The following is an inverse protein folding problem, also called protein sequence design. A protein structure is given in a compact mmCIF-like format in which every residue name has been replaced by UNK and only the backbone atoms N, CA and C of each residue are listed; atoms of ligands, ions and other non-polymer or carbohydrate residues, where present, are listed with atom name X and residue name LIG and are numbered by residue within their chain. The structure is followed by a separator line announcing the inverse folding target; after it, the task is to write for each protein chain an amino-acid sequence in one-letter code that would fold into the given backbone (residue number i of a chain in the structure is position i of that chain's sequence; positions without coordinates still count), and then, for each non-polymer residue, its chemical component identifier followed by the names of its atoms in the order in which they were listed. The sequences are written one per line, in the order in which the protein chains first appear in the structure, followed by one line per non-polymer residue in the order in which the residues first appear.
data_IF_007184526311
#
_entry.id   IF_007184526311
#
_cell.length_a   1.000
_cell.length_b   1.000
_cell.length_c   1.000
_cell.angle_alpha   90.00
_cell.angle_beta   90.00
_cell.angle_gamma   90.00
#
_symmetry.space_group_name_H-M   'P 1'
#
loop_
_entity.id
_entity.type
_entity.pdbx_description
1 polymer ?
#
# COMPACT_ATOMS: atom_id res chain seq x y z
N UNK A 1 54.10 61.64 26.81
CA UNK A 1 52.25 61.30 27.23
C UNK A 1 52.33 59.90 26.31
N UNK A 2 52.32 59.12 26.59
CA UNK A 2 52.14 57.62 25.91
C UNK A 2 51.13 57.16 26.86
N UNK A 3 49.29 57.22 25.78
CA UNK A 3 48.31 56.80 26.02
C UNK A 3 48.37 54.72 25.75
N UNK A 4 48.57 54.11 26.51
CA UNK A 4 48.38 52.61 26.93
C UNK A 4 46.76 52.58 26.48
N UNK A 5 46.27 51.77 25.31
CA UNK A 5 45.17 51.33 25.03
C UNK A 5 45.33 49.86 25.67
N UNK A 6 44.10 49.22 26.69
CA UNK A 6 44.27 47.98 26.70
C UNK A 6 42.92 47.23 25.63
N UNK A 7 43.55 45.64 26.13
CA UNK A 7 42.82 45.16 25.20
C UNK A 7 41.46 44.59 25.53
N UNK A 8 40.45 44.83 24.51
CA UNK A 8 39.05 44.33 24.41
C UNK A 8 38.70 42.89 24.13
N UNK A 9 38.57 42.13 25.30
CA UNK A 9 38.12 40.82 25.38
C UNK A 9 37.06 40.67 24.96
N UNK A 10 37.16 39.98 23.17
CA UNK A 10 35.91 39.76 22.65
C UNK A 10 35.45 38.18 22.88
N UNK A 11 34.65 38.30 23.94
CA UNK A 11 33.76 37.00 24.11
C UNK A 11 32.97 36.48 22.75
N UNK A 12 33.55 35.52 22.34
CA UNK A 12 32.66 34.26 21.27
C UNK A 12 32.03 33.53 21.82
N UNK A 13 30.38 33.64 22.17
CA UNK A 13 29.55 32.90 22.65
C UNK A 13 29.43 31.54 21.72
N UNK A 14 29.88 30.56 21.62
CA UNK A 14 30.12 29.56 21.37
C UNK A 14 27.97 28.88 21.22
N UNK A 15 27.38 29.17 20.46
CA UNK A 15 26.05 28.57 20.79
C UNK A 15 25.73 26.82 19.99
N UNK A 16 26.34 26.07 20.94
CA UNK A 16 26.36 24.74 20.54
C UNK A 16 24.78 24.45 20.51
N UNK A 17 24.38 24.33 19.18
CA UNK A 17 23.16 23.82 18.46
C UNK A 17 23.48 22.26 19.05
N UNK A 18 22.45 21.87 19.83
CA UNK A 18 22.41 20.45 20.51
C UNK A 18 21.52 20.10 19.34
N UNK A 19 22.30 19.39 18.61
CA UNK A 19 21.25 18.64 17.21
C UNK A 19 20.67 17.50 18.50
N UNK A 20 19.50 17.47 18.46
CA UNK A 20 19.04 16.12 19.30
C UNK A 20 18.51 14.87 18.35
N UNK A 21 19.30 14.09 17.93
CA UNK A 21 18.77 13.17 16.91
C UNK A 21 18.10 12.37 18.20
N UNK A 22 16.54 12.83 17.90
CA UNK A 22 15.42 11.69 18.44
C UNK A 22 16.02 10.53 17.76
N UNK A 23 16.29 9.52 18.38
CA UNK A 23 15.66 8.08 17.56
C UNK A 23 14.29 7.92 17.53
N UNK A 24 13.72 8.63 16.58
CA UNK A 24 12.02 8.04 16.02
C UNK A 24 12.58 6.51 15.63
N UNK A 25 11.45 6.24 17.14
CA UNK A 25 11.00 5.03 16.62
C UNK A 25 10.21 4.71 14.90
N UNK A 26 11.12 3.81 14.04
CA UNK A 26 10.38 3.84 13.32
C UNK A 26 8.82 3.17 12.88
N UNK A 27 8.04 4.36 11.95
CA UNK A 27 6.23 3.90 11.76
C UNK A 27 6.47 2.52 10.90
N UNK A 28 6.45 1.58 11.47
CA UNK A 28 6.01 0.31 10.57
C UNK A 28 4.58 0.31 10.64
N UNK A 29 3.42 0.25 9.29
CA UNK A 29 2.54 -0.10 8.98
C UNK A 29 1.78 -1.23 9.82
N UNK A 30 0.81 -1.35 9.91
CA UNK A 30 0.13 -2.24 10.72
C UNK A 30 0.78 -3.56 11.49
N UNK A 31 2.07 -3.03 11.85
CA UNK A 31 2.74 -4.11 11.97
C UNK A 31 2.70 -5.35 11.21
N UNK A 32 3.83 -6.69 11.55
CA UNK A 32 3.73 -7.76 10.97
C UNK A 32 2.54 -8.75 11.21
N UNK A 33 2.11 -8.35 12.54
CA UNK A 33 0.67 -8.85 12.68
C UNK A 33 -0.54 -8.51 11.84
N UNK A 34 -1.02 -7.14 11.72
CA UNK A 34 -1.82 -6.19 10.50
C UNK A 34 -2.16 -6.65 9.58
N UNK A 35 -0.79 -6.42 8.46
CA UNK A 35 -0.36 -7.42 7.37
C UNK A 35 -0.89 -8.85 7.15
N UNK A 36 0.12 -9.71 7.95
CA UNK A 36 -0.60 -11.27 7.54
C UNK A 36 -2.16 -10.91 7.51
N UNK A 37 -2.77 -10.30 8.67
CA UNK A 37 -4.43 -10.67 8.47
C UNK A 37 -5.38 -9.73 7.34
N UNK A 38 -4.57 -8.58 7.15
CA UNK A 38 -5.12 -8.29 5.81
C UNK A 38 -5.39 -9.30 4.33
N UNK A 39 -3.84 -9.35 4.72
CA UNK A 39 -3.74 -10.61 3.11
C UNK A 39 -4.25 -12.23 3.64
N UNK A 40 -4.15 -12.80 4.36
CA UNK A 40 -4.94 -13.74 4.56
C UNK A 40 -6.56 -13.67 4.59
N UNK A 41 -7.05 -12.48 5.31
CA UNK A 41 -8.94 -12.51 5.25
C UNK A 41 -9.13 -12.23 3.92
N UNK A 42 -8.81 -11.29 2.83
CA UNK A 42 -8.65 -10.59 1.87
C UNK A 42 -8.74 -12.41 1.11
N UNK A 43 -7.79 -12.77 1.18
CA UNK A 43 -7.74 -13.91 0.16
C UNK A 43 -8.77 -15.35 0.45
N UNK A 44 -8.79 -15.52 1.51
CA UNK A 44 -10.02 -16.17 2.13
C UNK A 44 -11.81 -15.49 1.98
N UNK A 45 -11.48 -14.39 1.63
CA UNK A 45 -12.99 -13.75 0.67
C UNK A 45 -12.90 -14.01 -0.53
N UNK A 46 -11.86 -14.32 -1.19
CA UNK A 46 -12.01 -14.27 -2.82
C UNK A 46 -13.35 -15.76 -3.19
N UNK A 47 -14.16 -14.56 -4.74
CA UNK A 47 -14.91 -15.97 -5.04
C UNK A 47 -14.77 -16.50 -5.97
N UNK A 48 -15.40 -17.67 -5.99
CA UNK A 48 -14.94 -19.05 -7.14
C UNK A 48 -15.11 -18.40 -8.50
N UNK A 49 -15.18 -17.55 -8.97
CA UNK A 49 -14.53 -16.84 -10.35
C UNK A 49 -12.73 -16.60 -10.68
N UNK A 50 -11.71 -16.72 -9.43
CA UNK A 50 -10.86 -16.21 -9.19
C UNK A 50 -9.68 -18.04 -9.56
N UNK A 51 -8.96 -18.00 -9.98
CA UNK A 51 -7.61 -18.70 -10.30
C UNK A 51 -8.27 -19.69 -9.02
N UNK A 52 -8.19 -21.01 -9.11
CA UNK A 52 -7.98 -21.70 -8.16
C UNK A 52 -6.39 -21.53 -7.60
N UNK A 53 -5.78 -21.86 -7.98
CA UNK A 53 -4.04 -21.49 -6.98
C UNK A 53 -4.51 -20.56 -5.84
N UNK A 54 -5.22 -19.25 -6.18
CA UNK A 54 -5.33 -17.99 -5.30
C UNK A 54 -6.25 -18.32 -4.11
N UNK A 55 -7.30 -20.02 -4.44
CA UNK A 55 -7.81 -20.68 -3.06
C UNK A 55 -7.00 -21.06 -2.55
N UNK A 56 -6.08 -21.79 -2.92
CA UNK A 56 -5.55 -23.35 -1.44
C UNK A 56 -4.91 -22.66 -0.38
N UNK A 57 -5.34 -22.99 0.48
CA UNK A 57 -4.86 -23.04 2.02
C UNK A 57 -3.39 -22.88 1.98
N UNK A 58 -2.33 -22.89 1.31
CA UNK A 58 -1.05 -22.25 1.04
C UNK A 58 -0.84 -20.94 0.52
N UNK A 59 -2.18 -20.71 -0.47
CA UNK A 59 -1.94 -19.36 -0.70
C UNK A 59 -2.26 -17.81 0.51
N UNK A 60 -3.21 -18.38 1.14
CA UNK A 60 -3.58 -17.36 1.76
C UNK A 60 -1.86 -17.00 2.81
N UNK A 61 -2.05 -18.00 3.72
CA UNK A 61 -0.43 -17.71 4.39
C UNK A 61 0.60 -17.00 3.66
N UNK A 62 1.32 -17.41 2.46
CA UNK A 62 1.98 -16.92 1.82
C UNK A 62 1.71 -15.69 1.73
N UNK A 63 0.75 -14.91 1.09
CA UNK A 63 0.61 -13.91 1.33
C UNK A 63 0.24 -12.66 2.41
N UNK A 64 -0.04 -13.60 2.82
CA UNK A 64 -0.13 -12.99 4.65
C UNK A 64 1.54 -12.33 5.11
N UNK A 65 2.81 -13.47 4.80
CA UNK A 65 4.04 -13.19 5.03
C UNK A 65 4.45 -11.82 3.85
N UNK A 66 4.12 -12.75 2.63
CA UNK A 66 4.99 -11.68 1.69
C UNK A 66 4.09 -10.01 1.61
N UNK A 67 3.17 -10.22 2.16
CA UNK A 67 2.42 -8.50 3.20
C UNK A 67 3.35 -7.92 3.42
N UNK A 68 4.79 -8.52 4.33
CA UNK A 68 5.50 -8.24 5.21
C UNK A 68 6.91 -7.11 4.12
N UNK A 69 7.11 -7.70 2.97
CA UNK A 69 8.40 -7.53 2.17
C UNK A 69 8.77 -6.20 1.83
N UNK A 70 7.48 -4.99 1.73
CA UNK A 70 8.48 -3.81 1.88
C UNK A 70 8.59 -3.66 2.87
N UNK A 71 8.16 -3.77 3.85
CA UNK A 71 8.46 -3.11 5.16
C UNK A 71 10.53 -4.14 5.83
N UNK A 72 10.48 -5.11 5.19
CA UNK A 72 11.95 -5.59 5.29
C UNK A 72 12.69 -5.24 4.53
N UNK A 73 12.03 -4.72 3.35
CA UNK A 73 12.95 -4.23 1.97
C UNK A 73 13.45 -2.70 2.43
N UNK A 74 12.79 -1.99 3.67
CA UNK A 74 13.48 -0.78 4.03
C UNK A 74 14.99 -1.28 5.03
N UNK A 75 15.34 -0.47 5.11
CA UNK A 75 16.65 -0.20 5.94
C UNK A 75 17.69 -1.34 6.35
N UNK A 76 17.59 -1.85 4.63
CA UNK A 76 18.76 -2.68 4.40
C UNK A 76 20.18 -2.30 4.37
N UNK A 77 20.60 -1.07 4.86
CA UNK A 77 21.80 -0.67 5.08
C UNK A 77 22.39 0.37 3.86
N UNK A 78 21.77 0.35 2.30
CA UNK A 78 21.72 0.50 0.96
C UNK A 78 21.28 2.20 0.94
N UNK A 79 22.32 2.44 -0.05
CA UNK A 79 22.09 4.05 -0.47
C UNK A 79 20.75 4.25 -0.94
N UNK A 80 19.32 3.31 -1.72
CA UNK A 80 18.47 3.49 -2.04
C UNK A 80 17.30 3.47 -0.70
N UNK A 81 17.40 3.19 0.42
CA UNK A 81 16.45 2.03 1.11
C UNK A 81 15.65 3.09 1.65
N UNK A 82 16.17 4.60 2.03
CA UNK A 82 15.14 5.43 2.41
C UNK A 82 14.07 6.04 1.31
N UNK A 83 14.41 6.05 -0.12
CA UNK A 83 13.69 6.26 -1.36
C UNK A 83 12.53 5.32 -1.72
N UNK A 84 12.39 3.96 -0.47
CA UNK A 84 11.11 3.37 -0.38
C UNK A 84 9.99 4.08 0.51
N UNK A 85 10.86 4.78 1.78
CA UNK A 85 9.98 5.20 2.81
C UNK A 85 9.06 5.57 2.48
N UNK A 86 8.54 6.77 1.45
CA UNK A 86 7.56 7.80 1.22
C UNK A 86 6.70 6.84 0.38
N UNK A 87 6.65 5.44 -0.24
CA UNK A 87 5.83 4.76 -0.61
C UNK A 87 4.67 3.85 0.43
N UNK A 88 4.99 3.95 1.50
CA UNK A 88 4.34 3.85 2.57
C UNK A 88 2.95 5.00 3.33
N UNK A 89 2.99 6.23 2.84
CA UNK A 89 2.09 6.94 3.56
C UNK A 89 2.01 7.94 2.45
N UNK A 90 0.76 9.04 2.82
CA UNK A 90 0.29 9.75 2.01
C UNK A 90 -0.03 11.22 2.62
N UNK A 91 0.83 11.98 3.02
CA UNK A 91 0.32 13.46 3.84
C UNK A 91 -0.75 14.43 3.50
N UNK A 92 -2.36 13.86 3.89
CA UNK A 92 -3.63 14.56 3.77
C UNK A 92 -3.44 15.51 4.69
N UNK A 93 -3.93 16.36 4.52
CA UNK A 93 -4.66 17.78 5.51
C UNK A 93 -5.60 17.52 5.98
N UNK A 94 -6.17 18.46 6.74
CA UNK A 94 -7.52 18.41 7.44
C UNK A 94 -8.51 18.69 6.51
N UNK A 95 -7.99 19.33 5.32
CA UNK A 95 -9.04 19.94 4.36
C UNK A 95 -9.17 18.39 3.25
N UNK A 96 -8.48 17.48 3.48
CA UNK A 96 -8.70 16.22 2.29
C UNK A 96 -7.39 16.47 1.21
N UNK A 97 -6.51 17.22 1.18
CA UNK A 97 -5.70 17.45 -0.08
C UNK A 97 -3.87 17.33 0.21
N UNK A 98 -3.56 16.85 -0.48
CA UNK A 98 -1.96 16.81 -0.24
C UNK A 98 -0.88 18.00 -0.39
N UNK A 99 -0.34 18.57 0.48
CA UNK A 99 0.34 19.65 0.14
C UNK A 99 -0.51 21.11 -0.10
N UNK A 100 -2.00 21.20 0.69
CA UNK A 100 -3.03 21.91 0.48
C UNK A 100 -3.22 22.41 -0.89
N UNK A 101 -3.15 21.64 -2.29
CA UNK A 101 -3.42 21.57 -3.24
C UNK A 101 -3.82 20.54 -4.36
N UNK A 102 -3.50 19.00 -3.38
CA UNK A 102 -4.29 18.12 -4.26
C UNK A 102 -5.05 17.07 -4.01
N UNK A 103 -6.36 17.20 -4.39
CA UNK A 103 -7.20 16.83 -3.39
C UNK A 103 -6.97 15.37 -3.28
N UNK A 104 -7.18 14.28 -2.52
CA UNK A 104 -7.09 12.57 -2.45
C UNK A 104 -8.20 12.09 -3.70
N UNK A 105 -9.21 12.75 -3.65
CA UNK A 105 -10.43 12.16 -4.64
C UNK A 105 -10.13 12.87 -6.17
N UNK A 106 -9.19 13.51 -6.31
CA UNK A 106 -8.73 14.21 -7.75
C UNK A 106 -7.25 14.04 -7.68
N UNK A 107 -6.37 12.97 -7.64
CA UNK A 107 -5.47 12.56 -7.78
C UNK A 107 -4.70 12.55 -9.46
N UNK A 108 -3.51 13.66 -10.01
CA UNK A 108 -3.21 13.17 -11.06
C UNK A 108 -3.31 11.80 -11.65
N UNK A 109 -3.44 11.20 -12.97
CA UNK A 109 -3.51 9.71 -13.50
C UNK A 109 -2.17 8.96 -13.37
N UNK A 110 -0.81 10.04 -13.15
CA UNK A 110 0.56 9.15 -13.11
C UNK A 110 1.42 10.09 -11.72
N UNK A 111 2.00 9.05 -11.76
CA UNK A 111 3.17 9.29 -9.95
C UNK A 111 4.00 10.44 -10.79
N UNK A 112 4.32 10.69 -12.05
CA UNK A 112 5.42 11.80 -12.74
C UNK A 112 4.18 13.32 -12.63
N UNK A 113 3.13 13.31 -12.95
CA UNK A 113 1.77 14.38 -12.72
C UNK A 113 1.83 14.65 -11.26
N UNK A 114 1.80 13.77 -10.66
CA UNK A 114 1.68 14.06 -9.20
C UNK A 114 2.51 14.98 -8.42
N UNK A 115 4.29 14.41 -8.71
CA UNK A 115 5.48 14.59 -8.46
C UNK A 115 5.47 16.81 -9.16
N UNK A 116 5.26 16.30 -10.28
CA UNK A 116 5.15 17.40 -11.02
C UNK A 116 4.45 18.70 -10.03
N UNK A 117 3.29 18.24 -10.10
CA UNK A 117 2.15 19.28 -9.17
C UNK A 117 2.76 19.61 -7.97
N UNK A 118 3.23 18.50 -7.14
CA UNK A 118 3.34 18.88 -5.69
C UNK A 118 5.04 19.74 -5.87
N UNK A 119 6.17 19.78 -6.59
CA UNK A 119 6.79 20.66 -6.77
C UNK A 119 6.79 22.18 -7.53
N UNK A 120 5.59 22.00 -7.91
CA UNK A 120 4.68 23.36 -8.22
C UNK A 120 4.47 24.51 -7.43
N UNK A 121 3.59 23.40 -6.34
CA UNK A 121 3.60 23.82 -4.39
C UNK A 121 5.11 23.92 -3.52
N UNK A 122 5.99 23.60 -3.86
CA UNK A 122 7.32 23.34 -3.15
C UNK A 122 7.39 22.24 -2.71
N UNK A 123 7.35 21.58 -2.62
CA UNK A 123 7.21 20.01 -2.12
C UNK A 123 7.73 19.24 -2.95
N UNK A 124 8.05 18.02 -2.24
CA UNK A 124 7.86 16.87 -3.59
C UNK A 124 7.30 15.20 -2.85
N UNK A 125 7.29 14.68 -3.44
CA UNK A 125 6.49 12.79 -3.75
C UNK A 125 7.22 12.57 -2.44
N UNK A 126 8.34 12.88 -2.44
CA UNK A 126 9.08 11.85 -1.21
C UNK A 126 9.12 12.52 -0.16
N UNK A 127 8.45 13.92 0.30
CA UNK A 127 8.63 14.79 1.85
C UNK A 127 6.94 14.19 1.94
N UNK A 128 6.11 14.33 0.98
CA UNK A 128 4.01 14.24 0.98
C UNK A 128 4.09 12.67 1.14
N UNK A 129 4.45 11.72 0.75
CA UNK A 129 4.18 9.88 0.37
C UNK A 129 4.13 9.99 -1.09
N UNK A 130 3.78 9.12 -1.58
CA UNK A 130 3.50 8.62 -2.91
C UNK A 130 2.34 7.07 -2.45
N UNK A 131 2.10 6.80 -1.58
CA UNK A 131 1.34 5.37 -0.91
C UNK A 131 -0.05 5.27 -2.49
N UNK A 132 -0.87 6.35 -2.72
CA UNK A 132 -1.61 6.24 -4.00
C UNK A 132 -0.91 5.59 -5.05
N UNK A 133 -0.02 5.82 -5.42
CA UNK A 133 0.89 5.42 -6.85
C UNK A 133 1.45 3.97 -6.56
N UNK A 134 1.99 3.37 -5.19
CA UNK A 134 2.32 2.36 -4.54
C UNK A 134 0.87 1.26 -4.99
N UNK A 135 -0.20 1.52 -4.82
CA UNK A 135 -1.30 0.70 -5.01
C UNK A 135 -1.76 0.69 -6.00
N UNK A 136 -1.76 1.53 -7.35
CA UNK A 136 -1.69 1.80 -8.56
C UNK A 136 -0.98 1.22 -9.16
N UNK A 137 0.15 1.50 -9.36
CA UNK A 137 1.24 0.68 -9.88
C UNK A 137 1.49 -1.28 -9.49
N UNK A 138 1.38 -1.66 -8.28
CA UNK A 138 0.86 -2.66 -8.10
C UNK A 138 -0.20 -3.32 -8.50
N UNK A 139 -1.07 -2.50 -8.73
CA UNK A 139 -2.61 -2.96 -9.23
C UNK A 139 -2.15 -2.98 -10.78
N UNK A 140 -1.90 -2.48 -11.47
CA UNK A 140 -1.53 -2.51 -12.50
C UNK A 140 -0.63 -3.47 -13.01
N UNK A 141 0.59 -3.87 -12.16
CA UNK A 141 1.37 -4.65 -12.76
C UNK A 141 0.45 -6.56 -12.30
N UNK A 142 -0.13 -6.53 -11.25
CA UNK A 142 -1.10 -7.42 -11.13
C UNK A 142 -2.13 -7.96 -12.13
N UNK A 143 -2.86 -7.02 -12.87
CA UNK A 143 -3.67 -7.14 -14.23
C UNK A 143 -2.54 -7.82 -15.26
N UNK A 144 -1.06 -7.24 -15.45
CA UNK A 144 -0.63 -7.95 -16.72
C UNK A 144 -0.20 -9.43 -16.48
N UNK A 145 -0.06 -9.26 -14.83
CA UNK A 145 0.09 -10.93 -14.74
C UNK A 145 -0.98 -11.56 -14.71
N UNK A 146 -1.86 -11.31 -14.26
CA UNK A 146 -3.00 -11.99 -14.33
C UNK A 146 -3.15 -12.39 -16.24
N UNK A 147 -3.43 -11.15 -16.77
CA UNK A 147 -2.92 -11.43 -18.61
C UNK A 147 -2.08 -12.40 -19.03
N UNK A 148 -1.27 -12.29 -18.44
CA UNK A 148 0.03 -13.63 -19.05
C UNK A 148 -0.45 -14.77 -18.08
N UNK A 149 -0.96 -14.77 -17.08
CA UNK A 149 -1.50 -16.12 -16.78
C UNK A 149 -2.63 -16.81 -17.66
N UNK A 150 -3.53 -16.17 -18.30
CA UNK A 150 -4.43 -16.38 -18.68
C UNK A 150 -3.97 -17.14 -20.13
N UNK A 151 -3.34 -16.69 -20.41
CA UNK A 151 -2.67 -16.36 -22.11
C UNK A 151 -1.82 -18.01 -22.25
N UNK A 152 -0.75 -18.06 -21.12
CA UNK A 152 -0.15 -19.60 -21.00
C UNK A 152 -1.18 -20.75 -20.54
N UNK A 153 -2.31 -20.20 -19.60
CA UNK A 153 -3.28 -21.82 -19.18
C UNK A 153 -4.07 -21.89 -20.42
N UNK A 154 -4.62 -20.65 -21.57
CA UNK A 154 -5.27 -21.28 -22.68
C UNK A 154 -3.79 -21.93 -23.64
N UNK A 155 -3.52 -20.89 -23.65
CA UNK A 155 -2.11 -21.59 -24.87
C UNK A 155 -1.81 -23.07 -24.07
N UNK A 156 -1.49 -23.53 -23.32
CA UNK A 156 -1.45 -24.67 -22.84
C UNK A 156 -2.62 -25.82 -22.98
N UNK A 157 -3.67 -25.22 -22.98
CA UNK A 157 -4.27 -26.19 -23.56
C UNK A 157 -4.94 -26.53 -24.90
N UNK A 158 -4.80 -25.19 -25.58
CA UNK A 158 -4.29 -25.13 -27.22
C UNK A 158 -3.37 -26.01 -27.90
N UNK A 159 -2.24 -26.30 -27.12
CA UNK A 159 -1.10 -26.50 -27.52
C UNK A 159 -1.47 -27.64 -28.40
N UNK A 160 -0.46 -27.67 -29.59
CA UNK A 160 -1.02 -29.23 -30.69
C UNK A 160 0.63 -29.59 -30.53
N UNK A 161 1.63 -29.53 -29.66
CA UNK A 161 2.87 -29.91 -29.85
C UNK A 161 3.17 -30.58 -28.07
N UNK A 162 3.99 -31.53 -27.13
CA UNK A 162 4.15 -31.74 -26.24
C UNK A 162 5.29 -30.96 -25.31
N UNK A 163 6.15 -30.32 -26.50
CA UNK A 163 7.08 -28.76 -26.11
C UNK A 163 6.52 -27.89 -25.90
N UNK A 164 5.45 -27.36 -26.57
CA UNK A 164 4.44 -26.17 -26.63
C UNK A 164 3.88 -26.40 -25.19
N UNK A 165 3.43 -27.37 -24.61
CA UNK A 165 2.61 -27.22 -23.96
C UNK A 165 3.35 -27.71 -22.48
N UNK A 166 4.74 -28.06 -22.46
CA UNK A 166 5.27 -28.12 -21.17
C UNK A 166 6.37 -26.89 -20.79
N UNK A 167 6.30 -25.72 -21.94
CA UNK A 167 7.03 -24.80 -21.79
C UNK A 167 5.43 -23.82 -21.61
N UNK A 168 4.64 -23.22 -21.60
CA UNK A 168 3.11 -23.09 -20.93
C UNK A 168 2.96 -23.16 -19.97
N UNK A 169 3.12 -24.38 -19.82
CA UNK A 169 2.60 -24.96 -18.32
C UNK A 169 3.75 -24.41 -17.27
N UNK A 170 4.92 -24.57 -17.49
CA UNK A 170 6.47 -23.96 -16.74
C UNK A 170 6.31 -22.61 -16.67
N UNK A 171 5.65 -21.77 -17.92
CA UNK A 171 5.37 -20.17 -18.08
C UNK A 171 3.99 -19.88 -17.00
N UNK A 172 3.39 -20.51 -16.72
CA UNK A 172 1.80 -20.29 -15.97
C UNK A 172 2.53 -20.82 -14.54
N UNK A 173 3.72 -21.44 -14.61
CA UNK A 173 3.57 -21.94 -13.17
C UNK A 173 5.02 -20.57 -12.56
N UNK A 174 5.40 -20.32 -13.11
CA UNK A 174 6.61 -19.07 -12.54
C UNK A 174 5.33 -17.77 -12.52
N UNK A 175 4.66 -17.59 -13.23
CA UNK A 175 3.70 -16.48 -13.13
C UNK A 175 2.43 -16.31 -12.46
N UNK A 176 2.51 -17.54 -11.65
CA UNK A 176 1.70 -17.91 -10.58
C UNK A 176 2.49 -17.26 -9.13
N UNK A 177 4.07 -17.75 -9.18
CA UNK A 177 4.18 -17.66 -8.05
C UNK A 177 4.49 -16.00 -8.09
N UNK A 178 5.12 -15.43 -9.10
CA UNK A 178 4.91 -14.12 -9.01
C UNK A 178 3.56 -13.08 -9.03
N UNK A 179 2.75 -13.79 -9.18
CA UNK A 179 1.15 -13.16 -8.48
C UNK A 179 1.13 -13.09 -6.90
N UNK A 180 1.41 -14.26 -6.50
CA UNK A 180 0.99 -14.46 -5.19
C UNK A 180 2.30 -13.09 -4.64
N UNK A 181 3.31 -12.86 -5.35
CA UNK A 181 4.31 -12.31 -4.72
C UNK A 181 3.60 -10.60 -4.89
N UNK A 182 3.14 -10.41 -5.96
CA UNK A 182 2.47 -9.29 -6.35
C UNK A 182 1.37 -8.79 -5.66
N UNK A 183 0.69 -10.18 -5.06
CA UNK A 183 -0.25 -9.13 -4.05
C UNK A 183 0.04 -9.32 -3.05
N UNK A 184 1.35 -9.77 -2.41
CA UNK A 184 1.87 -10.03 -1.36
C UNK A 184 2.08 -8.38 -1.06
N UNK A 185 2.59 -7.49 -2.35
CA UNK A 185 3.01 -6.10 -2.12
C UNK A 185 2.28 -5.35 -1.54
N UNK A 186 0.89 -5.23 -2.88
CA UNK A 186 0.01 -4.64 -3.13
C UNK A 186 -1.33 -4.89 -1.41
N UNK A 187 -0.80 -5.84 -1.02
CA UNK A 187 -1.56 -6.05 0.49
C UNK A 187 -1.05 -4.99 1.45
N UNK A 188 0.35 -4.99 1.37
CA UNK A 188 0.80 -3.65 2.52
C UNK A 188 0.36 -3.04 1.85
N UNK A 189 0.68 -2.10 0.63
CA UNK A 189 0.44 -0.36 0.06
C UNK A 189 -0.91 -0.39 0.64
N UNK A 190 -2.18 -1.50 0.25
CA UNK A 190 -3.55 -1.32 0.38
C UNK A 190 -3.70 -1.42 2.17
N UNK A 191 -2.97 -2.40 3.05
CA UNK A 191 -2.89 -2.10 4.50
C UNK A 191 -2.68 -0.91 4.87
N UNK A 192 -1.82 -0.39 3.92
CA UNK A 192 -1.19 1.02 4.87
C UNK A 192 -2.32 2.13 4.73
N UNK A 193 -3.01 1.99 3.12
CA UNK A 193 -4.17 3.02 2.88
C UNK A 193 -5.38 2.92 3.82
N UNK A 194 -5.49 1.93 5.31
CA UNK A 194 -6.65 1.65 5.92
C UNK A 194 -6.28 2.27 7.31
N UNK A 195 -4.67 2.26 7.26
CA UNK A 195 -4.15 3.09 8.91
C UNK A 195 -4.27 4.53 8.53
N UNK A 196 -5.40 5.17 9.57
CA UNK A 196 -5.36 6.60 9.52
C UNK A 196 -3.95 7.43 9.51
N UNK A 197 -3.17 6.71 10.32
CA UNK A 197 -1.58 7.51 10.56
C UNK A 197 -0.78 7.52 9.33
N UNK A 198 -1.17 6.56 8.33
CA UNK A 198 -0.14 6.78 7.30
C UNK A 198 -1.26 7.49 5.58
N UNK A 199 -2.58 7.86 5.86
CA UNK A 199 -2.61 8.82 5.50
C UNK A 199 -2.98 10.68 5.51
N UNK A 200 -2.32 10.85 6.51
CA UNK A 200 -2.29 11.89 7.42
C UNK A 200 -0.98 12.80 8.11
N UNK A 201 -1.16 14.44 7.50
CA UNK A 201 -0.10 15.23 8.22
C UNK A 201 0.46 14.64 9.93
N UNK A 202 -0.76 14.20 10.64
CA UNK A 202 -1.29 13.79 11.66
C UNK A 202 -0.66 12.62 12.21
N UNK A 203 0.36 12.03 11.81
CA UNK A 203 0.81 10.78 11.64
C UNK A 203 1.40 9.55 12.72
N UNK A 204 1.71 10.57 13.94
CA UNK A 204 2.61 10.30 14.81
C UNK A 204 2.45 11.29 16.20
N UNK A 205 1.07 11.29 16.86
CA UNK A 205 0.69 12.37 17.55
C UNK A 205 0.02 14.10 16.33
N UNK A 206 -0.63 14.72 17.19
CA UNK A 206 -1.56 15.25 16.08
C UNK A 206 0.08 16.70 15.83
N UNK A 207 1.13 16.78 16.32
CA UNK A 207 1.86 17.41 15.46
C UNK A 207 2.34 19.08 15.59
N UNK A 208 2.68 19.78 14.84
CA UNK A 208 2.80 21.24 15.16
C UNK A 208 1.99 22.23 14.31
N UNK A 209 0.62 21.36 14.18
CA UNK A 209 -0.44 21.99 13.63
C UNK A 209 -1.28 22.30 14.39
N UNK A 210 -2.26 23.64 14.11
CA UNK A 210 -3.76 24.00 14.76
C UNK A 210 -4.22 22.68 15.58
N UNK A 211 -4.20 22.63 17.09
CA UNK A 211 -4.88 21.82 17.57
C UNK A 211 -6.52 22.09 18.57
N UNK A 212 -7.08 22.32 17.89
CA UNK A 212 -8.58 22.81 18.52
C UNK A 212 -9.19 21.89 19.53
N UNK A 213 -9.03 20.62 19.36
CA UNK A 213 -8.99 19.35 19.66
C UNK A 213 -8.76 18.98 21.13
N UNK A 214 -7.52 19.43 20.96
CA UNK A 214 -6.62 19.08 22.26
C UNK A 214 -6.16 17.72 22.23
N UNK A 215 -5.88 17.30 21.23
CA UNK A 215 -5.42 15.55 20.89
C UNK A 215 -4.08 15.88 21.27
N UNK A 216 -3.44 14.32 21.34
CA UNK A 216 -1.99 14.13 22.02
C UNK A 216 -0.89 14.55 21.36
N UNK A 217 0.27 15.33 21.80
CA UNK A 217 1.49 15.43 21.16
C UNK A 217 2.34 13.95 21.02
N UNK A 218 2.04 12.80 22.14
CA UNK A 218 2.69 11.64 22.29
C UNK A 218 2.69 10.79 20.79
N UNK A 219 3.59 10.14 20.65
CA UNK A 219 3.87 9.39 19.80
C UNK A 219 3.00 7.99 20.06
N UNK A 220 1.86 7.93 19.34
CA UNK A 220 0.94 7.35 19.64
C UNK A 220 0.75 6.09 17.91
N UNK A 221 1.49 6.05 16.99
CA UNK A 221 1.40 5.66 15.91
C UNK A 221 2.14 3.96 15.87
N UNK A 222 3.01 3.59 16.87
CA UNK A 222 4.27 2.12 17.03
C UNK A 222 3.20 1.51 17.81
N UNK A 223 2.61 2.18 18.87
CA UNK A 223 1.89 1.77 19.71
C UNK A 223 0.50 0.79 19.66
N UNK A 224 -0.21 1.72 18.63
CA UNK A 224 -1.39 1.42 18.13
C UNK A 224 -1.31 0.43 16.61
N UNK A 225 -0.62 0.01 16.45
CA UNK A 225 -0.40 -0.57 14.75
C UNK A 225 0.41 -2.11 15.19
N UNK A 226 1.43 -2.05 16.29
CA UNK A 226 2.30 -2.95 16.39
C UNK A 226 1.17 -3.06 17.26
N UNK A 227 2.04 -3.38 18.85
CA UNK A 227 1.20 -3.94 20.19
C UNK A 227 -0.48 -3.79 20.49
N UNK A 228 -1.01 -2.89 20.31
CA UNK A 228 -2.67 -2.98 20.12
C UNK A 228 -3.27 -4.19 18.94
N UNK A 229 -2.91 -3.81 17.76
CA UNK A 229 -3.50 -4.57 16.94
C UNK A 229 -3.14 -6.37 17.42
N UNK A 230 -2.07 -6.36 17.46
CA UNK A 230 -1.98 -7.85 18.05
C UNK A 230 -2.84 -8.45 19.11
N UNK A 231 -3.01 -7.71 20.00
CA UNK A 231 -3.62 -7.64 20.90
C UNK A 231 -5.56 -7.79 21.22
N UNK A 232 -6.14 -7.06 20.35
CA UNK A 232 -7.06 -7.20 19.89
C UNK A 232 -7.80 -7.33 19.38
N UNK A 233 -7.53 -7.32 18.12
CA UNK A 233 -8.08 -8.05 16.47
C UNK A 233 -8.20 -9.47 16.39
N UNK A 234 -8.84 -10.28 16.40
CA UNK A 234 -8.85 -11.97 15.75
C UNK A 234 -9.25 -11.84 14.33
N UNK A 235 -8.77 -12.98 14.17
CA UNK A 235 -9.73 -13.32 12.27
C UNK A 235 -11.00 -13.15 12.04
N UNK A 236 -11.64 -13.68 13.31
CA UNK A 236 -12.84 -14.26 12.95
C UNK A 236 -13.90 -12.51 13.23
N UNK A 237 -13.35 -11.85 14.00
CA UNK A 237 -13.84 -10.65 14.32
C UNK A 237 -13.57 -9.52 12.99
N UNK A 238 -12.13 -9.82 12.40
CA UNK A 238 -11.62 -9.07 11.16
C UNK A 238 -13.02 -9.51 9.73
N UNK A 239 -13.20 -10.91 10.19
CA UNK A 239 -13.65 -11.73 8.52
C UNK A 239 -15.49 -10.93 8.86
N UNK A 240 -15.97 -11.07 10.34
CA UNK A 240 -17.05 -10.70 10.19
C UNK A 240 -17.55 -9.41 10.35
N UNK A 241 -16.52 -8.24 10.15
CA UNK A 241 -16.12 -7.02 9.58
C UNK A 241 -15.98 -6.41 8.77
N UNK A 242 -15.47 -7.44 7.98
CA UNK A 242 -15.27 -7.20 6.22
C UNK A 242 -16.34 -6.73 5.29
N UNK A 243 -17.06 -5.88 4.14
CA UNK A 243 -17.84 -5.06 3.52
C UNK A 243 -18.16 -6.16 2.43
N UNK A 244 -18.77 -6.54 2.19
CA UNK A 244 -19.58 -6.95 0.53
C UNK A 244 -18.24 -6.22 -0.35
N UNK A 245 -18.07 -7.24 -1.35
CA UNK A 245 -17.67 -6.79 -2.25
C UNK A 245 -18.45 -5.76 -3.13
N UNK A 246 -17.27 -4.55 -3.70
CA UNK A 246 -17.92 -3.29 -4.12
C UNK A 246 -16.67 -2.67 -5.58
N UNK A 247 -18.06 -2.59 -6.47
CA UNK A 247 -17.19 -1.70 -7.63
C UNK A 247 -17.82 -0.56 -7.80
N UNK A 248 -16.92 0.46 -7.92
CA UNK A 248 -17.00 1.64 -8.02
C UNK A 248 -17.70 1.85 -9.72
N UNK A 249 -17.18 1.19 -10.79
CA UNK A 249 -17.02 0.91 -12.07
C UNK A 249 -16.44 2.11 -12.33
N UNK A 250 -15.31 2.63 -11.63
CA UNK A 250 -14.22 3.78 -11.92
C UNK A 250 -13.05 3.01 -12.22
N UNK A 251 -12.05 4.13 -12.85
CA UNK A 251 -10.49 3.75 -12.30
C UNK A 251 -10.25 4.19 -11.09
N UNK A 252 -8.54 3.09 -11.18
CA UNK A 252 -8.33 2.40 -10.47
C UNK A 252 -7.74 3.75 -9.35
N UNK A 253 -7.36 4.72 -10.67
CA UNK A 253 -6.82 5.99 -9.49
C UNK A 253 -7.91 6.67 -8.61
N UNK A 254 -9.31 6.46 -9.37
CA UNK A 254 -10.36 7.00 -8.47
C UNK A 254 -10.67 6.71 -7.24
N UNK A 255 -10.93 5.00 -7.21
CA UNK A 255 -11.14 4.03 -6.32
C UNK A 255 -10.18 4.05 -5.38
N UNK A 256 -8.65 4.25 -5.21
CA UNK A 256 -7.22 4.41 -4.66
C UNK A 256 -7.62 5.87 -3.86
N UNK A 257 -8.17 6.66 -5.10
CA UNK A 257 -8.40 8.27 -4.08
C UNK A 257 -9.26 8.36 -3.29
N UNK A 258 -10.38 7.54 -3.63
CA UNK A 258 -11.39 7.97 -2.58
C UNK A 258 -11.33 6.57 -1.41
N UNK A 259 -11.39 5.43 -1.71
CA UNK A 259 -10.46 4.86 -0.43
C UNK A 259 -9.64 5.20 0.80
N UNK A 260 -8.63 6.18 0.27
CA UNK A 260 -7.24 6.90 0.87
C UNK A 260 -7.97 8.49 1.93
N UNK A 261 -9.24 8.93 0.78
CA UNK A 261 -9.95 9.92 1.34
C UNK A 261 -10.92 9.35 2.87
N UNK A 262 -11.26 8.60 2.48
CA UNK A 262 -12.31 7.65 3.50
C UNK A 262 -11.58 7.53 4.41
N UNK A 263 -10.54 6.96 4.38
CA UNK A 263 -9.21 6.14 5.53
C UNK A 263 -8.86 7.43 5.82
N UNK A 264 -8.59 8.76 5.54
CA UNK A 264 -8.00 10.38 6.05
C UNK A 264 -9.16 10.78 7.30
N UNK A 265 -10.23 10.66 6.68
CA UNK A 265 -11.88 11.36 7.14
C UNK A 265 -11.51 10.21 9.12
N UNK A 266 -11.15 9.35 8.97
CA UNK A 266 -11.12 8.64 9.83
C UNK A 266 -9.95 8.93 11.40
N UNK A 267 -9.02 10.05 10.71
CA UNK A 267 -7.92 10.64 11.90
C UNK A 267 -8.86 11.09 12.96
N UNK A 268 -9.73 12.30 12.84
CA UNK A 268 -10.55 13.09 13.95
C UNK A 268 -10.70 11.86 15.03
N UNK A 269 -11.73 10.47 14.34
CA UNK A 269 -12.36 9.68 15.26
C UNK A 269 -11.13 9.02 16.14
N UNK A 270 -10.12 9.03 15.64
CA UNK A 270 -8.69 7.75 16.15
C UNK A 270 -8.31 8.93 17.21
N UNK A 271 -8.44 10.13 17.16
CA UNK A 271 -7.02 11.30 18.27
C UNK A 271 -8.80 11.43 18.93
N UNK A 272 -9.94 11.36 18.55
CA UNK A 272 -10.67 11.23 20.15
C UNK A 272 -10.87 10.07 20.86
N UNK A 273 -10.82 9.22 19.97
CA UNK A 273 -10.76 7.95 20.79
C UNK A 273 -9.52 7.82 21.34
N UNK A 274 -8.25 8.11 21.16
CA UNK A 274 -7.15 7.94 21.63
C UNK A 274 -7.20 9.00 23.48
N UNK A 275 -7.97 10.26 23.07
CA UNK A 275 -8.41 11.18 23.93
C UNK A 275 -8.79 10.77 24.97
N UNK A 276 -9.86 9.75 24.63
CA UNK A 276 -10.93 9.24 25.65
C UNK A 276 -10.34 7.73 26.24
N UNK A 277 -9.05 7.26 25.75
CA UNK A 277 -8.15 6.35 26.50
C UNK A 277 -9.18 4.66 25.63
N UNK A 278 -9.79 5.30 24.77
CA UNK A 278 -10.27 4.03 24.03
C UNK A 278 -9.25 2.54 23.77
N UNK A 279 -7.80 2.92 23.59
CA UNK A 279 -6.99 1.87 23.10
C UNK A 279 -6.83 1.60 24.41
N UNK A 280 -6.77 1.50 25.29
CA UNK A 280 -6.53 0.98 26.71
C UNK A 280 -7.32 -0.64 26.60
N UNK A 281 -6.56 -1.13 26.80
CA UNK A 281 -7.34 -3.06 27.37
C UNK A 281 -8.67 -3.12 27.59
N UNK A 282 -9.53 -3.84 26.93
CA UNK A 282 -10.40 -4.08 27.16
C UNK A 282 -11.69 -2.94 26.71
N UNK A 283 -11.78 -2.05 26.64
CA UNK A 283 -12.29 -0.95 26.36
C UNK A 283 -12.49 -1.23 24.47
N UNK A 284 -13.99 -1.45 24.37
CA UNK A 284 -14.83 -2.51 23.11
C UNK A 284 -14.94 -1.36 21.66
N UNK A 285 -14.86 0.05 22.30
CA UNK A 285 -14.98 1.02 21.17
C UNK A 285 -13.77 0.88 20.41
N UNK A 286 -12.58 0.82 21.05
CA UNK A 286 -11.15 0.87 20.65
C UNK A 286 -10.94 -0.24 19.82
N UNK A 287 -11.58 -1.59 19.87
CA UNK A 287 -11.18 -2.89 19.41
C UNK A 287 -11.95 -3.02 18.21
N UNK A 288 -13.26 -2.29 18.26
CA UNK A 288 -13.97 -2.32 16.86
C UNK A 288 -13.71 -0.90 16.21
N UNK A 289 -13.32 -0.07 16.66
CA UNK A 289 -12.57 1.16 15.63
C UNK A 289 -11.41 0.35 15.01
N UNK A 290 -10.16 -0.25 15.66
CA UNK A 290 -9.49 -1.03 15.24
C UNK A 290 -9.50 -2.29 14.65
N UNK A 291 -10.33 -3.06 14.50
CA UNK A 291 -10.95 -4.31 13.34
C UNK A 291 -11.41 -3.55 12.64
N UNK A 292 -12.53 -2.48 12.50
CA UNK A 292 -13.09 -1.90 11.13
C UNK A 292 -11.79 -1.24 10.20
N UNK A 293 -11.04 -0.71 10.78
CA UNK A 293 -10.00 -0.22 9.91
C UNK A 293 -8.91 -1.48 9.06
N UNK A 294 -8.79 -2.26 10.10
CA UNK A 294 -7.79 -3.64 9.17
C UNK A 294 -8.82 -4.52 8.40
N UNK A 295 -10.10 -4.68 8.74
CA UNK A 295 -11.16 -5.07 7.74
C UNK A 295 -11.28 -4.25 6.88
N UNK A 296 -11.17 -3.04 6.59
CA UNK A 296 -11.56 -2.10 5.82
C UNK A 296 -10.41 -2.63 4.53
N UNK A 297 -9.11 -2.51 5.10
CA UNK A 297 -7.70 -3.04 4.25
C UNK A 297 -7.79 -4.49 3.63
N UNK A 298 -8.68 -5.50 4.22
CA UNK A 298 -8.67 -6.53 3.50
C UNK A 298 -9.85 -6.76 3.19
N UNK A 299 -10.69 -5.66 2.72
CA UNK A 299 -11.63 -5.57 1.87
C UNK A 299 -11.58 -4.85 0.75
N UNK A 300 -10.69 -4.10 0.86
CA UNK A 300 -10.50 -3.55 -0.39
C UNK A 300 -9.78 -3.96 -1.44
N UNK A 301 -8.60 -4.96 -0.96
CA UNK A 301 -7.55 -5.52 -1.12
C UNK A 301 -8.10 -6.87 -1.93
N UNK A 302 -9.12 -7.43 -1.45
CA UNK A 302 -10.27 -8.29 -1.87
C UNK A 302 -10.52 -8.29 -3.35
N UNK A 303 -11.18 -6.95 -3.04
CA UNK A 303 -11.88 -5.84 -4.31
C UNK A 303 -11.21 -5.25 -5.08
N UNK A 304 -9.84 -5.12 -5.01
CA UNK A 304 -8.98 -4.89 -5.53
C UNK A 304 -8.22 -6.02 -6.98
N UNK A 305 -8.05 -7.45 -6.18
CA UNK A 305 -7.65 -8.35 -6.54
C UNK A 305 -8.92 -9.15 -7.65
N UNK A 306 -9.86 -8.88 -7.21
CA UNK A 306 -11.36 -9.41 -8.24
C UNK A 306 -11.27 -8.26 -9.43
N UNK A 307 -10.89 -7.27 -9.66
CA UNK A 307 -11.12 -6.11 -10.27
C UNK A 307 -9.37 -5.94 -11.02
N UNK A 308 -8.52 -6.65 -10.71
CA UNK A 308 -7.28 -6.59 -11.86
C UNK A 308 -8.05 -7.93 -12.12
N UNK A 309 -8.38 -9.12 -11.80
CA UNK A 309 -8.97 -10.65 -12.68
C UNK A 309 -9.76 -9.64 -14.06
N UNK A 310 -11.04 -9.32 -13.51
CA UNK A 310 -11.67 -8.94 -14.33
C UNK A 310 -11.08 -8.19 -15.62
N UNK A 311 -9.89 -7.08 -15.22
CA UNK A 311 -9.52 -6.57 -16.32
C UNK A 311 -8.74 -6.83 -17.09
N UNK A 312 -8.12 -8.19 -16.56
CA UNK A 312 -7.00 -8.78 -17.01
C UNK A 312 -7.73 -9.51 -18.52
N UNK A 313 -9.23 -9.87 -18.67
CA UNK A 313 -9.84 -10.66 -19.59
C UNK A 313 -9.62 -9.59 -21.28
N UNK A 314 -9.84 -8.40 -20.29
CA UNK A 314 -9.48 -7.54 -21.70
C UNK A 314 -8.16 -6.64 -22.20
N UNK A 315 -7.01 -6.75 -21.53
CA UNK A 315 -5.91 -6.68 -21.31
C UNK A 315 -4.80 -7.41 -23.07
N UNK A 316 -4.04 -6.43 -22.85
CA UNK A 316 -3.22 -7.02 -24.00
C UNK A 316 -1.73 -7.58 -23.11
N UNK A 317 -1.41 -8.41 -24.32
CA UNK A 317 0.06 -9.56 -24.15
C UNK A 317 0.81 -9.36 -25.55
N UNK A 318 2.16 -9.57 -25.10
CA UNK A 318 3.46 -9.65 -25.89
C UNK A 318 4.03 -7.96 -26.09
N UNK A 319 4.95 -8.73 -27.00
CA UNK A 319 5.87 -7.31 -27.27
C UNK A 319 5.44 -7.51 -28.55
N UNK A 320 5.46 -7.02 -29.77
CA UNK A 320 5.68 -6.99 -31.19
C UNK A 320 5.96 -8.18 -31.66
N UNK A 321 4.21 -8.95 -32.16
CA UNK A 321 3.31 -8.07 -31.56
C UNK A 321 2.39 -8.32 -30.59
N UNK A 322 1.62 -7.43 -30.00
CA UNK A 322 0.37 -7.24 -29.24
C UNK A 322 -0.52 -8.24 -29.65
N UNK A 323 -1.22 -9.06 -28.84
CA UNK A 323 -2.51 -9.30 -28.79
C UNK A 323 -3.24 -9.77 -27.59
N UNK A 324 -4.80 -9.65 -27.93
CA UNK A 324 -5.62 -9.48 -27.05
C UNK A 324 -6.22 -10.79 -26.69
N UNK A 325 -5.76 -10.99 -25.08
CA UNK A 325 -6.14 -12.37 -24.15
C UNK A 325 -7.25 -12.72 -24.81
N UNK A 326 -8.60 -12.62 -24.73
CA UNK A 326 -9.87 -12.85 -25.38
C UNK A 326 -9.26 -13.50 -26.97
N UNK A 327 -8.18 -13.41 -27.38
CA UNK A 327 -8.13 -13.97 -29.16
C UNK A 327 -7.27 -15.17 -28.65
N UNK A 328 -6.44 -15.24 -27.40
CA UNK A 328 -5.62 -16.53 -27.13
C UNK A 328 -7.09 -17.59 -26.49
N UNK A 329 -7.81 -16.78 -25.77
CA UNK A 329 -8.69 -17.85 -24.94
C UNK A 329 -9.73 -18.32 -25.61
N UNK A 330 -10.15 -17.82 -27.18
CA UNK A 330 -11.15 -18.33 -27.85
C UNK A 330 -10.42 -19.38 -28.89
N UNK A 331 -8.65 -19.44 -28.79
CA UNK A 331 -8.29 -19.91 -29.85
C UNK A 331 -8.03 -19.19 -31.13
N UNK A 332 -8.06 -18.09 -31.42
CA UNK A 332 -7.69 -17.31 -33.21
C UNK A 332 -6.53 -17.20 -32.50
N UNK A 333 -5.60 -17.07 -31.67
CA UNK A 333 -4.16 -17.25 -32.09
C UNK A 333 -3.63 -17.47 -30.87
N UNK A 334 -2.08 -18.46 -31.21
CA UNK A 334 -1.21 -19.22 -30.64
C UNK A 334 -0.36 -18.02 -30.15
N UNK A 335 -0.31 -17.93 -28.74
CA UNK A 335 0.41 -17.25 -28.02
C UNK A 335 2.08 -17.67 -27.99
N UNK A 336 2.47 -19.07 -28.63
CA UNK A 336 3.56 -19.67 -27.97
C UNK A 336 5.01 -18.79 -28.94
N UNK A 337 4.80 -18.54 -30.21
CA UNK A 337 5.61 -17.76 -30.73
C UNK A 337 5.82 -16.59 -30.65
N UNK A 338 5.14 -16.04 -29.97
CA UNK A 338 5.09 -14.60 -29.35
C UNK A 338 5.48 -14.24 -28.17
N UNK A 339 5.53 -15.29 -27.13
CA UNK A 339 6.12 -15.52 -25.77
C UNK A 339 6.97 -16.27 -25.43
N UNK A 340 7.39 -17.15 -26.19
CA UNK A 340 8.39 -18.26 -26.28
C UNK A 340 9.63 -17.19 -27.40
N UNK A 341 8.84 -16.59 -28.35
CA UNK A 341 10.24 -15.72 -28.70
C UNK A 341 11.69 -15.42 -29.37
N UNK A 342 12.05 -15.92 -30.62
CA UNK A 342 13.60 -15.73 -29.94
C UNK A 342 14.04 -13.99 -30.78
N UNK A 343 14.31 -13.21 -29.82
CA UNK A 343 14.39 -12.02 -30.60
C UNK A 343 15.58 -11.51 -31.88
#
# INVERSE_FOLDING_TARGET
MRARLGPVLALRGALTVMLAVGAGGEAMAWGSSGHRMIGEAAIEALPAELPPFLRDAGSATAIGELGREPDRSRKSGLAHDSDRDPGHFVDGDDSGKVAGVLPLTALPPTREAYDTALRGAGVTSWKMGYLPYSIIEDWQQLVKDFAYWRVDDAGARLATTLDRKAWLESDKARRQAQILFDIGLLSHFVGDGSMPLHTSIHFNGWGPFPNPGGYTLEHVHVPWEGLYVRQVVTPSALKAAMTPFHDCNCPIDQRVGAYLADDLATVIPFYELEKAGAFKPGVAKGVEFTTGRVAAGASELRDEIVLAWRASADAKVGYQPEFNVGDVESGKVDPYDSLYGDD
#
